data_IF_324043045254
#
_entry.id   IF_324043045254
#
_cell.length_a   1.000
_cell.length_b   1.000
_cell.length_c   1.000
_cell.angle_alpha   90.00
_cell.angle_beta   90.00
_cell.angle_gamma   90.00
#
_symmetry.space_group_name_H-M   'P 1'
#
loop_
_entity.id
_entity.type
_entity.pdbx_description
1 polymer ?
#
# COMPACT_ATOMS: atom_id res chain seq x y z
N UNK A 1 19.59 -6.10 8.67
CA UNK A 1 18.47 -5.94 9.84
C UNK A 1 19.12 -4.75 10.42
N UNK A 2 19.79 -4.21 10.60
CA UNK A 2 19.79 -2.38 11.17
C UNK A 2 18.94 -1.47 10.24
N UNK A 3 18.58 -1.47 8.89
CA UNK A 3 18.31 -0.21 8.03
C UNK A 3 16.32 -0.75 8.45
N UNK A 4 16.06 -1.88 9.19
CA UNK A 4 14.49 -1.99 9.19
C UNK A 4 14.32 -1.89 10.77
N UNK A 5 15.46 -1.62 11.70
CA UNK A 5 15.14 -1.51 13.24
C UNK A 5 15.31 0.01 13.23
N UNK A 6 16.37 1.17 12.31
CA UNK A 6 16.38 2.24 12.22
C UNK A 6 15.33 3.03 11.40
N UNK A 7 14.53 2.43 10.74
CA UNK A 7 13.27 2.32 10.17
C UNK A 7 11.76 2.29 11.33
N UNK A 8 12.06 1.62 12.24
CA UNK A 8 10.99 0.86 13.41
C UNK A 8 11.01 2.53 14.46
N UNK A 9 12.43 2.83 14.72
CA UNK A 9 12.54 3.50 15.38
C UNK A 9 11.96 5.15 15.09
N UNK A 10 12.81 5.40 13.72
CA UNK A 10 12.06 6.74 13.23
C UNK A 10 10.42 6.57 12.88
N UNK A 11 10.09 5.68 12.40
CA UNK A 11 8.45 5.93 12.51
C UNK A 11 7.66 5.91 14.07
N UNK A 12 8.52 5.08 14.94
CA UNK A 12 7.68 5.41 16.12
C UNK A 12 7.76 6.50 16.86
N UNK A 13 8.88 7.47 16.36
CA UNK A 13 9.50 8.78 17.10
C UNK A 13 8.27 9.63 16.10
N UNK A 14 7.88 9.45 15.27
CA UNK A 14 6.90 10.25 14.29
C UNK A 14 6.02 10.64 15.04
N UNK A 15 4.89 8.77 14.55
CA UNK A 15 3.52 8.85 15.56
C UNK A 15 3.49 9.15 16.84
N UNK A 16 4.47 9.33 17.71
CA UNK A 16 4.78 9.76 18.76
C UNK A 16 4.35 11.43 19.11
N UNK A 17 5.34 12.12 17.90
CA UNK A 17 5.33 13.71 18.15
C UNK A 17 3.80 13.93 16.98
N UNK A 18 3.54 13.25 16.10
CA UNK A 18 2.40 13.86 15.08
C UNK A 18 1.65 12.68 14.91
N UNK A 19 0.31 11.78 15.13
CA UNK A 19 -0.26 10.80 14.98
C UNK A 19 -0.74 11.23 13.52
N UNK A 20 -1.78 12.34 13.33
CA UNK A 20 -2.30 12.46 12.41
C UNK A 20 -2.05 12.93 10.85
N UNK A 21 -0.49 13.45 10.96
CA UNK A 21 0.06 13.80 9.90
C UNK A 21 1.05 12.03 9.35
N UNK A 22 1.01 10.90 10.58
CA UNK A 22 1.12 9.62 10.08
C UNK A 22 0.29 8.90 9.25
N UNK A 23 -0.75 9.04 10.03
CA UNK A 23 -1.87 8.91 9.42
C UNK A 23 -2.95 9.38 8.14
N UNK A 24 -3.09 10.50 7.63
CA UNK A 24 -2.65 11.19 6.70
C UNK A 24 -2.04 10.49 5.30
N UNK A 25 -0.45 10.11 5.68
CA UNK A 25 0.42 9.39 5.08
C UNK A 25 -0.21 8.29 4.51
N UNK A 26 -0.86 7.04 5.91
CA UNK A 26 -1.58 5.48 5.64
C UNK A 26 -2.99 5.97 4.41
N UNK A 27 -3.53 7.15 5.22
CA UNK A 27 -4.88 7.37 4.07
C UNK A 27 -4.72 7.25 2.26
N UNK A 28 -3.44 8.37 2.22
CA UNK A 28 -2.79 9.13 0.77
C UNK A 28 -2.65 7.59 -0.11
N UNK A 29 -1.91 6.40 0.82
CA UNK A 29 -1.61 5.01 0.44
C UNK A 29 -2.80 4.41 -0.11
N UNK A 30 -3.68 4.49 0.54
CA UNK A 30 -4.71 3.65 0.50
C UNK A 30 -5.93 3.66 -0.57
N UNK A 31 -5.66 5.24 -0.79
CA UNK A 31 -6.66 5.93 -1.53
C UNK A 31 -5.74 5.84 -2.90
N UNK A 32 -4.67 5.96 -3.44
CA UNK A 32 -3.63 5.59 -4.28
C UNK A 32 -4.01 4.34 -4.63
N UNK A 33 -4.41 3.16 -4.13
CA UNK A 33 -4.60 1.70 -4.19
C UNK A 33 -5.99 1.87 -5.26
N UNK A 34 -7.15 2.06 -4.08
CA UNK A 34 -8.49 2.38 -4.40
C UNK A 34 -8.64 2.86 -6.08
N UNK A 35 -7.16 4.39 -6.31
CA UNK A 35 -7.39 4.71 -7.68
C UNK A 35 -7.06 4.16 -8.57
N UNK A 36 -5.79 3.15 -8.47
CA UNK A 36 -5.14 2.61 -8.81
C UNK A 36 -6.08 1.17 -9.55
N UNK A 37 -6.88 0.68 -8.58
CA UNK A 37 -8.07 -0.54 -8.93
C UNK A 37 -8.99 -0.01 -9.63
N UNK A 38 -9.89 1.68 -9.64
CA UNK A 38 -10.48 1.82 -10.24
C UNK A 38 -10.49 1.83 -11.54
N UNK A 39 -9.25 2.63 -11.93
CA UNK A 39 -8.34 2.98 -13.21
C UNK A 39 -7.98 1.67 -13.81
N UNK A 40 -7.93 0.69 -13.21
CA UNK A 40 -6.98 -0.99 -13.84
C UNK A 40 -7.32 -1.15 -14.79
N UNK A 41 -6.24 -1.38 -15.89
CA UNK A 41 -6.23 -1.58 -17.62
C UNK A 41 -6.88 -2.82 -18.06
N UNK A 42 -6.92 -3.94 -16.46
CA UNK A 42 -7.62 -4.97 -17.00
C UNK A 42 -8.93 -5.39 -16.40
N UNK A 43 -9.83 -6.09 -17.09
CA UNK A 43 -10.88 -6.66 -15.99
C UNK A 43 -10.16 -7.84 -14.96
N UNK A 44 -11.26 -8.11 -14.85
CA UNK A 44 -10.69 -9.26 -13.05
C UNK A 44 -10.43 -10.42 -13.89
N UNK A 45 -10.95 -10.96 -15.04
CA UNK A 45 -10.64 -12.14 -15.94
C UNK A 45 -9.60 -12.05 -16.36
N UNK A 46 -9.04 -10.72 -16.90
CA UNK A 46 -8.12 -10.83 -18.24
C UNK A 46 -6.51 -10.43 -17.07
N UNK A 47 -6.82 -9.85 -15.87
CA UNK A 47 -6.01 -10.04 -14.81
C UNK A 47 -5.64 -11.64 -13.95
N UNK A 48 -6.59 -12.30 -13.91
CA UNK A 48 -6.32 -13.33 -13.66
C UNK A 48 -6.29 -14.43 -14.11
N UNK A 49 -6.28 -14.19 -15.80
CA UNK A 49 -5.62 -15.17 -16.94
C UNK A 49 -3.96 -14.66 -16.96
N UNK A 50 -4.16 -13.34 -16.85
CA UNK A 50 -2.52 -12.79 -16.66
C UNK A 50 -1.43 -14.05 -15.74
N UNK A 51 -2.17 -13.42 -14.31
CA UNK A 51 -1.48 -14.60 -13.58
C UNK A 51 -1.32 -15.62 -13.23
N UNK A 52 -2.11 -16.53 -13.85
CA UNK A 52 -2.19 -18.07 -14.66
C UNK A 52 -3.03 -18.75 -13.41
N UNK A 53 -4.25 -17.90 -12.60
CA UNK A 53 -4.77 -17.85 -11.66
C UNK A 53 -6.46 -18.40 -12.61
N UNK A 54 -6.58 -18.14 -13.63
CA UNK A 54 -7.79 -18.96 -14.27
C UNK A 54 -7.41 -20.09 -14.83
N UNK A 55 -7.56 -21.18 -14.35
CA UNK A 55 -7.67 -22.03 -15.05
C UNK A 55 -8.85 -22.46 -15.79
N UNK A 56 -9.02 -23.39 -17.06
CA UNK A 56 -10.16 -23.30 -18.04
C UNK A 56 -10.87 -24.29 -17.47
#
# INVERSE_FOLDING_TARGET
MEERLAFIKLYVKKLKENPDEVFKQQVKLVNSFLVSAKNFPLSKEEYLRMKGELRD
#
